data_IF_975449818398
#
_entry.id   IF_975449818398
#
_cell.length_a   1.000
_cell.length_b   1.000
_cell.length_c   1.000
_cell.angle_alpha   90.00
_cell.angle_beta   90.00
_cell.angle_gamma   90.00
#
_symmetry.space_group_name_H-M   'P 1'
#
loop_
_entity.id
_entity.type
_entity.pdbx_description
1 polymer ?
#
# COMPACT_ATOMS: atom_id res chain seq x y z
N UNK A 1 20.75 -7.89 -13.07
CA UNK A 1 20.22 -5.86 -13.48
C UNK A 1 20.75 -5.10 -14.10
N UNK A 2 19.79 -4.15 -14.78
CA UNK A 2 21.10 -3.15 -15.45
C UNK A 2 20.21 -2.04 -14.26
N UNK A 3 21.34 -1.22 -14.39
CA UNK A 3 21.15 0.20 -13.56
C UNK A 3 19.52 1.09 -13.41
N UNK A 4 19.59 0.88 -14.94
CA UNK A 4 18.27 1.57 -15.67
C UNK A 4 16.86 1.13 -14.58
N UNK A 5 17.04 -0.52 -14.53
CA UNK A 5 15.86 -1.16 -14.55
C UNK A 5 16.01 -1.11 -12.24
N UNK A 6 17.08 -1.20 -12.29
CA UNK A 6 17.16 -0.78 -10.89
C UNK A 6 17.21 0.64 -10.16
N UNK A 7 17.23 1.64 -10.82
CA UNK A 7 16.44 2.83 -10.66
C UNK A 7 15.02 3.32 -10.72
N UNK A 8 14.50 2.43 -12.01
CA UNK A 8 13.23 2.38 -12.32
C UNK A 8 12.38 1.69 -10.80
N UNK A 9 12.95 0.44 -10.54
CA UNK A 9 12.36 -0.02 -9.25
C UNK A 9 12.36 0.91 -7.92
N UNK A 10 13.33 1.12 -7.95
CA UNK A 10 13.45 2.40 -6.56
C UNK A 10 12.27 3.52 -7.14
N UNK A 11 12.12 4.11 -8.34
CA UNK A 11 10.94 4.92 -8.28
C UNK A 11 9.91 4.30 -8.29
N UNK A 12 9.59 3.12 -8.53
CA UNK A 12 8.07 2.73 -7.96
C UNK A 12 7.99 2.45 -6.07
N UNK A 13 8.86 1.73 -5.60
CA UNK A 13 9.05 1.75 -4.51
C UNK A 13 8.71 3.12 -3.68
N UNK A 14 9.76 3.95 -3.83
CA UNK A 14 9.26 5.19 -3.45
C UNK A 14 7.52 5.66 -3.68
N UNK A 15 6.95 5.23 -4.36
CA UNK A 15 5.49 6.07 -4.97
C UNK A 15 4.41 4.62 -4.13
N UNK A 16 4.97 4.06 -3.79
CA UNK A 16 4.03 2.80 -3.14
C UNK A 16 4.36 3.33 -1.52
N UNK A 17 5.54 3.77 -1.30
CA UNK A 17 5.18 4.54 0.27
C UNK A 17 4.71 6.30 0.27
N UNK A 18 4.85 6.54 -0.65
CA UNK A 18 4.14 7.58 -0.65
C UNK A 18 2.53 7.68 -1.45
N UNK A 19 2.03 6.54 -1.60
CA UNK A 19 0.44 6.16 -2.02
C UNK A 19 0.15 5.68 -0.42
N UNK A 20 1.31 4.89 0.21
CA UNK A 20 1.11 4.08 1.92
C UNK A 20 0.42 5.07 2.79
N UNK A 21 1.37 6.37 2.94
CA UNK A 21 1.04 7.24 3.31
C UNK A 21 0.13 8.25 3.53
N UNK A 22 -0.48 8.33 1.89
CA UNK A 22 -1.53 8.91 1.52
C UNK A 22 -3.25 8.18 1.76
N UNK A 23 -2.93 6.59 1.71
CA UNK A 23 -3.67 6.29 2.03
C UNK A 23 -4.11 6.14 3.89
N UNK A 24 -3.18 6.34 4.38
CA UNK A 24 -3.43 6.21 6.15
C UNK A 24 -3.73 7.61 6.45
N UNK A 25 -3.30 8.71 5.61
CA UNK A 25 -4.34 9.91 5.46
C UNK A 25 -5.74 9.89 5.46
N UNK A 26 -5.76 9.38 4.82
CA UNK A 26 -7.34 8.89 4.19
C UNK A 26 -8.33 8.35 4.84
N UNK A 27 -7.66 7.27 5.46
CA UNK A 27 -8.52 7.09 6.43
C UNK A 27 -8.58 7.02 8.14
N UNK A 28 -7.41 8.10 8.15
CA UNK A 28 -7.36 9.42 9.03
C UNK A 28 -9.02 9.61 9.36
N UNK A 29 -9.14 10.43 8.12
CA UNK A 29 -9.52 11.80 7.93
C UNK A 29 -10.98 10.68 7.88
N UNK A 30 -11.79 9.78 7.33
CA UNK A 30 -12.71 9.15 7.19
C UNK A 30 -13.35 8.72 8.23
N UNK A 31 -12.31 8.16 9.20
CA UNK A 31 -12.43 7.90 10.63
C UNK A 31 -13.06 8.55 11.45
N UNK A 32 -12.33 9.81 11.55
CA UNK A 32 -13.04 11.08 12.23
C UNK A 32 -14.34 11.82 11.69
N UNK A 33 -14.72 11.65 10.65
CA UNK A 33 -16.09 11.90 10.02
C UNK A 33 -17.19 10.97 10.68
N UNK A 34 -16.61 9.42 10.73
CA UNK A 34 -17.66 8.49 11.09
C UNK A 34 -17.89 8.84 12.58
N UNK A 35 -16.96 9.39 13.38
CA UNK A 35 -17.02 9.56 14.90
C UNK A 35 -17.89 10.71 15.70
N UNK A 36 -18.17 11.73 14.44
CA UNK A 36 -19.19 12.71 14.93
C UNK A 36 -20.62 12.40 14.22
N UNK A 37 -20.72 11.35 13.99
CA UNK A 37 -21.77 10.88 13.03
C UNK A 37 -22.87 9.78 13.99
N UNK A 38 -22.27 9.84 15.56
CA UNK A 38 -22.62 8.09 16.68
C UNK A 38 -23.58 8.53 16.62
N UNK A 39 -24.20 6.83 16.17
CA UNK A 39 -25.84 6.33 16.19
C UNK A 39 -25.83 4.64 15.56
N UNK A 40 -26.75 3.62 16.12
CA UNK A 40 -26.55 2.35 15.93
C UNK A 40 -26.36 2.42 14.61
N UNK A 41 -26.28 2.65 13.92
CA UNK A 41 -26.17 1.89 12.20
C UNK A 41 -24.99 2.83 11.79
N UNK A 42 -24.23 3.63 12.38
CA UNK A 42 -22.74 3.88 12.21
C UNK A 42 -21.80 2.78 12.71
N UNK A 43 -22.25 1.94 13.21
CA UNK A 43 -20.92 0.76 13.35
C UNK A 43 -20.47 0.10 12.51
N UNK A 44 -21.61 -0.66 11.80
CA UNK A 44 -21.11 -1.46 10.43
C UNK A 44 -20.84 -0.90 9.46
N UNK A 45 -20.88 0.47 8.91
CA UNK A 45 -20.12 1.23 8.03
C UNK A 45 -18.16 1.33 8.44
N UNK A 46 -18.33 1.80 9.83
CA UNK A 46 -16.77 1.78 10.45
C UNK A 46 -16.31 0.40 9.68
N UNK A 47 -16.72 -0.71 10.36
CA UNK A 47 -16.10 -1.49 9.97
C UNK A 47 -15.87 -1.86 8.66
N UNK A 48 -16.93 -1.68 7.40
CA UNK A 48 -16.53 -1.57 6.01
C UNK A 48 -15.64 -1.27 5.83
N UNK A 49 -15.43 0.36 6.47
CA UNK A 49 -14.30 1.52 5.63
C UNK A 49 -13.10 0.97 6.10
N UNK A 50 -12.64 0.46 7.36
CA UNK A 50 -11.60 -0.11 8.00
C UNK A 50 -11.32 -1.51 7.13
N UNK A 51 -12.23 -1.92 6.67
CA UNK A 51 -11.68 -3.31 5.73
C UNK A 51 -11.61 -3.27 4.59
N UNK A 52 -12.08 -2.06 3.83
CA UNK A 52 -11.29 -1.20 2.54
C UNK A 52 -10.21 -0.99 2.47
N UNK A 53 -9.76 -0.01 3.54
CA UNK A 53 -8.12 0.47 3.87
C UNK A 53 -7.17 -0.89 4.05
N UNK A 54 -7.65 -1.67 4.86
CA UNK A 54 -6.97 -2.69 5.29
C UNK A 54 -6.74 -3.99 3.65
N UNK A 55 -7.14 -3.59 2.96
CA UNK A 55 -7.29 -4.39 1.90
C UNK A 55 -6.45 -3.49 0.90
N UNK A 56 -6.68 -2.78 0.46
CA UNK A 56 -5.43 -1.08 0.37
C UNK A 56 -3.99 -1.61 0.62
N UNK A 57 -4.04 -1.47 1.81
CA UNK A 57 -2.89 -1.48 2.62
C UNK A 57 -2.07 -3.28 2.50
N UNK A 58 -2.63 -4.01 2.21
CA UNK A 58 -2.56 -5.07 1.64
C UNK A 58 -2.02 -5.51 0.21
N UNK A 59 -2.26 -4.64 -0.65
CA UNK A 59 -2.26 -4.64 -2.02
C UNK A 59 -1.13 -3.94 -2.05
N UNK A 60 -0.99 -2.72 -1.43
CA UNK A 60 0.47 -2.23 -1.34
C UNK A 60 2.28 -3.32 -0.83
N UNK A 61 1.40 -3.81 0.26
CA UNK A 61 2.64 -4.71 0.61
C UNK A 61 2.92 -5.45 -0.57
N UNK A 62 2.06 -6.30 -1.04
CA UNK A 62 1.61 -7.27 -2.09
C UNK A 62 2.81 -6.57 -3.23
N UNK A 63 2.42 -5.47 -3.67
CA UNK A 63 2.86 -4.74 -4.65
C UNK A 63 4.66 -4.68 -4.72
N UNK A 64 5.26 -4.42 -3.11
CA UNK A 64 6.19 -4.56 -2.66
C UNK A 64 6.56 -6.05 -2.57
N UNK A 65 6.25 -6.76 -2.08
CA UNK A 65 6.91 -7.99 -1.92
C UNK A 65 7.02 -8.70 -3.85
N UNK A 66 6.12 -8.07 -4.59
CA UNK A 66 6.76 -8.61 -6.18
C UNK A 66 7.49 -8.22 -6.64
N UNK A 67 7.57 -7.02 -6.14
CA UNK A 67 9.09 -5.81 -6.87
C UNK A 67 10.24 -6.19 -6.10
N UNK A 68 10.16 -6.82 -4.93
CA UNK A 68 11.72 -7.66 -4.14
C UNK A 68 11.54 -8.94 -4.80
N UNK A 69 10.92 -9.66 -5.58
CA UNK A 69 10.87 -11.19 -5.63
C UNK A 69 11.55 -10.97 -7.57
N UNK A 70 11.01 -9.69 -8.17
CA UNK A 70 11.87 -9.57 -9.61
C UNK A 70 13.54 -9.06 -9.23
N UNK A 71 14.00 -8.51 -8.14
CA UNK A 71 14.96 -7.63 -7.95
C UNK A 71 15.87 -9.45 -7.35
N UNK A 72 15.41 -10.50 -6.98
CA UNK A 72 16.17 -10.76 -6.52
C UNK A 72 15.92 -12.03 -8.14
N UNK A 73 15.18 -12.29 -8.83
CA UNK A 73 14.76 -13.27 -9.89
C UNK A 73 16.16 -12.58 -10.89
N UNK A 74 15.79 -11.39 -10.80
CA UNK A 74 16.74 -10.37 -12.07
C UNK A 74 19.07 -10.09 -11.77
N UNK A 75 18.80 -10.50 -10.17
CA UNK A 75 20.18 -10.22 -9.61
C UNK A 75 20.69 -11.96 -10.00
N UNK A 76 19.63 -12.92 -10.03
CA UNK A 76 20.49 -14.29 -9.89
C UNK A 76 20.36 -15.03 -11.70
N UNK A 77 19.86 -13.92 -12.43
CA UNK A 77 20.40 -14.20 -13.95
C UNK A 77 21.53 -13.56 -14.38
N UNK A 78 22.36 -13.22 -13.54
CA UNK A 78 23.50 -12.00 -13.84
C UNK A 78 24.86 -12.39 -13.31
N UNK A 79 24.26 -13.84 -12.50
CA UNK A 79 25.72 -14.43 -11.47
C UNK A 79 26.09 -15.89 -12.13
N UNK A 80 25.36 -15.96 -13.27
CA UNK A 80 25.73 -17.07 -14.09
C UNK A 80 26.48 -16.52 -15.38
#
# INVERSE_FOLDING_TARGET
MSNATRNQMAVVLNQLDELRGSVNELFRLELAEVTELTGHQTVDDKQSIAQCFATLEASIVDMEQTLAMLAEATEQRGAV
#
